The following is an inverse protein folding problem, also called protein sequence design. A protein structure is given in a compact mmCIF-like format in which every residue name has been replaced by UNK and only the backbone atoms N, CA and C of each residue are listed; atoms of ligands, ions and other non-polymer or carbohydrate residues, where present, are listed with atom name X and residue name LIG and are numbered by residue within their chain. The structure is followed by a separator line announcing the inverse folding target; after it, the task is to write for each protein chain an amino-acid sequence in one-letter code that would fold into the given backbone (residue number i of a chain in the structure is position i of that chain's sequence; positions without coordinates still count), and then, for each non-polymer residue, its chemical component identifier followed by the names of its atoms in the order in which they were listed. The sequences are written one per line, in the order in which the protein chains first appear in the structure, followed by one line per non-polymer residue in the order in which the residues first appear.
data_IF_909941132894
#
_entry.id   IF_909941132894
#
_cell.length_a   1.000
_cell.length_b   1.000
_cell.length_c   1.000
_cell.angle_alpha   90.00
_cell.angle_beta   90.00
_cell.angle_gamma   90.00
#
_symmetry.space_group_name_H-M   'P 1'
#
loop_
_entity.id
_entity.type
_entity.pdbx_description
1 polymer ?
#
# COMPACT_ATOMS: atom_id res chain seq x y z
N UNK A 1 -92.21 35.61 33.08
CA UNK A 1 -90.84 34.74 32.77
C UNK A 1 -90.59 34.04 31.51
N UNK A 2 -89.63 34.89 30.64
CA UNK A 2 -90.30 34.11 28.88
C UNK A 2 -89.43 32.76 28.91
N UNK A 3 -90.66 32.17 28.00
CA UNK A 3 -90.03 30.87 27.78
C UNK A 3 -88.96 30.70 26.71
N UNK A 4 -88.51 31.76 25.78
CA UNK A 4 -87.02 31.30 25.30
C UNK A 4 -85.88 31.13 26.34
N UNK A 5 -86.19 32.01 27.26
CA UNK A 5 -84.69 31.53 28.13
C UNK A 5 -84.80 30.19 29.05
N UNK A 6 -85.86 29.30 29.51
CA UNK A 6 -85.94 28.29 29.82
C UNK A 6 -85.13 27.39 28.79
N UNK A 7 -85.69 27.51 27.31
CA UNK A 7 -85.24 26.70 26.56
C UNK A 7 -83.70 26.49 26.22
N UNK A 8 -83.21 28.30 26.06
CA UNK A 8 -81.34 28.23 26.43
C UNK A 8 -80.86 27.41 27.12
N UNK A 9 -81.30 27.89 28.67
CA UNK A 9 -80.57 26.77 29.86
C UNK A 9 -80.53 25.78 29.57
N UNK A 10 -82.01 24.70 28.96
CA UNK A 10 -82.14 23.48 28.90
C UNK A 10 -80.52 22.93 27.73
N UNK A 11 -80.88 23.59 26.33
CA UNK A 11 -79.78 23.44 25.27
C UNK A 11 -78.47 23.49 25.95
N UNK A 12 -77.82 24.61 26.63
CA UNK A 12 -76.48 24.88 27.31
C UNK A 12 -76.30 23.44 28.22
N UNK A 13 -77.36 23.09 29.18
CA UNK A 13 -76.72 22.13 29.88
C UNK A 13 -76.82 20.86 29.24
N UNK A 14 -77.33 20.37 28.39
CA UNK A 14 -77.22 19.10 27.35
C UNK A 14 -75.62 19.79 26.16
N UNK A 15 -75.25 21.10 25.96
CA UNK A 15 -74.03 20.56 25.33
C UNK A 15 -72.80 20.97 26.66
N UNK A 16 -73.06 21.11 27.33
CA UNK A 16 -71.85 20.90 29.00
C UNK A 16 -71.85 19.47 29.17
N UNK A 17 -72.53 18.84 29.35
CA UNK A 17 -73.39 17.21 29.31
C UNK A 17 -72.30 16.34 28.07
N UNK A 18 -72.34 16.88 27.11
CA UNK A 18 -72.04 16.54 25.60
C UNK A 18 -70.12 17.01 25.43
N UNK A 19 -69.94 17.74 26.19
CA UNK A 19 -68.69 18.19 26.05
C UNK A 19 -67.93 17.45 27.18
N UNK A 20 -68.25 17.35 28.41
CA UNK A 20 -67.57 16.26 29.44
C UNK A 20 -67.88 15.35 29.02
N UNK A 21 -68.39 14.13 28.45
CA UNK A 21 -68.50 13.27 27.34
C UNK A 21 -67.59 13.08 26.58
N UNK A 22 -67.27 14.38 26.11
CA UNK A 22 -65.91 13.85 24.72
C UNK A 22 -64.76 14.09 25.66
N UNK A 23 -64.55 14.88 26.52
CA UNK A 23 -63.16 15.48 27.45
C UNK A 23 -63.09 13.72 27.97
N UNK A 24 -63.89 13.02 28.33
CA UNK A 24 -63.82 12.16 29.35
C UNK A 24 -62.99 10.69 28.01
N UNK A 25 -63.82 10.64 27.24
CA UNK A 25 -63.52 9.58 25.94
C UNK A 25 -62.15 10.08 25.36
N UNK A 26 -61.31 11.18 25.17
CA UNK A 26 -59.70 11.41 24.90
C UNK A 26 -58.89 11.31 26.08
N UNK A 27 -59.41 11.24 27.43
CA UNK A 27 -58.48 11.40 28.31
C UNK A 27 -58.17 9.89 28.32
N UNK A 28 -58.65 8.36 27.73
CA UNK A 28 -58.62 7.28 28.42
C UNK A 28 -58.45 6.63 27.52
N UNK A 29 -58.03 6.98 25.76
CA UNK A 29 -57.71 5.74 24.88
C UNK A 29 -56.85 5.64 23.73
N UNK A 30 -55.63 6.25 23.81
CA UNK A 30 -54.64 6.35 22.59
C UNK A 30 -53.36 7.22 22.18
N UNK A 31 -53.76 7.91 23.21
CA UNK A 31 -52.21 8.74 23.41
C UNK A 31 -51.04 7.96 23.78
N UNK A 32 -51.01 7.67 25.16
CA UNK A 32 -49.31 7.74 25.47
C UNK A 32 -49.00 5.96 25.07
N UNK A 33 -50.09 5.28 25.27
CA UNK A 33 -49.45 3.64 24.49
C UNK A 33 -48.92 3.85 22.99
N UNK A 34 -49.62 4.71 22.19
CA UNK A 34 -48.93 5.04 20.56
C UNK A 34 -48.05 5.55 20.67
N UNK A 35 -47.94 7.00 21.21
CA UNK A 35 -46.19 7.66 21.71
C UNK A 35 -45.10 6.55 22.07
N UNK A 36 -45.48 5.38 23.07
CA UNK A 36 -44.07 4.76 23.52
C UNK A 36 -44.09 3.46 22.72
N UNK A 37 -45.14 3.36 21.38
CA UNK A 37 -44.72 2.14 20.49
C UNK A 37 -44.31 2.92 19.17
N UNK A 38 -44.40 4.52 18.68
CA UNK A 38 -43.83 4.85 18.04
C UNK A 38 -42.60 4.91 18.47
N UNK A 39 -42.30 5.52 19.76
CA UNK A 39 -40.91 5.43 20.30
C UNK A 39 -39.81 4.16 20.37
N UNK A 40 -40.47 2.95 20.54
CA UNK A 40 -39.63 1.61 20.35
C UNK A 40 -39.74 1.56 19.08
N UNK A 41 -40.72 1.92 17.73
CA UNK A 41 -40.39 1.67 16.70
C UNK A 41 -39.05 2.83 16.35
N UNK A 42 -39.52 4.04 16.47
CA UNK A 42 -38.18 4.86 15.68
C UNK A 42 -36.59 4.06 16.53
N UNK A 43 -36.82 3.46 17.67
CA UNK A 43 -35.73 2.90 18.93
C UNK A 43 -34.87 2.08 17.61
N UNK A 44 -35.80 1.02 18.07
CA UNK A 44 -35.57 0.04 17.11
C UNK A 44 -34.84 0.05 15.50
N UNK A 45 -35.80 1.22 14.76
CA UNK A 45 -35.37 1.96 13.58
C UNK A 45 -33.94 2.34 13.40
N UNK A 46 -33.57 3.21 14.62
CA UNK A 46 -32.82 3.95 14.88
C UNK A 46 -31.38 3.20 15.97
N UNK A 47 -31.61 1.58 15.27
CA UNK A 47 -30.70 0.33 16.30
C UNK A 47 -29.08 1.05 15.07
N UNK A 48 -28.68 2.32 15.37
CA UNK A 48 -27.69 2.91 14.90
C UNK A 48 -26.16 1.96 14.59
N UNK A 49 -26.15 0.63 15.52
CA UNK A 49 -24.97 -0.09 15.81
C UNK A 49 -25.11 -1.59 14.80
N UNK A 50 -27.02 -1.41 14.48
CA UNK A 50 -26.60 -2.68 12.77
C UNK A 50 -26.59 -1.94 11.73
N UNK A 51 -26.53 -0.53 12.01
CA UNK A 51 -26.03 0.34 10.68
C UNK A 51 -24.66 0.48 10.33
N UNK A 52 -23.87 0.69 11.16
CA UNK A 52 -22.72 0.64 11.82
C UNK A 52 -22.46 -0.87 11.42
N UNK A 53 -22.92 -1.95 11.75
CA UNK A 53 -22.47 -3.32 11.66
C UNK A 53 -22.29 -3.65 10.35
N UNK A 54 -23.32 -3.38 9.84
CA UNK A 54 -23.53 -3.71 8.74
C UNK A 54 -22.99 -2.69 7.15
N UNK A 55 -22.10 -2.08 7.66
CA UNK A 55 -21.69 -0.66 6.85
C UNK A 55 -20.16 -1.40 6.93
N UNK A 56 -19.62 -1.97 8.11
CA UNK A 56 -18.53 -2.32 8.01
C UNK A 56 -18.36 -3.69 7.61
N UNK A 57 -19.79 -4.79 7.61
CA UNK A 57 -19.57 -6.02 7.17
C UNK A 57 -19.44 -6.12 5.64
N UNK A 58 -20.05 -4.62 4.67
CA UNK A 58 -20.11 -4.23 3.23
C UNK A 58 -18.43 -3.58 3.14
N UNK A 59 -17.95 -3.26 3.90
CA UNK A 59 -16.84 -2.83 3.67
C UNK A 59 -15.77 -3.32 3.64
N UNK A 60 -16.23 -4.16 4.10
CA UNK A 60 -15.02 -5.79 4.45
C UNK A 60 -15.17 -6.93 3.24
N UNK A 61 -16.36 -7.17 2.68
CA UNK A 61 -16.36 -7.80 1.77
C UNK A 61 -16.21 -7.01 0.21
N UNK A 62 -16.08 -5.70 -0.03
CA UNK A 62 -15.32 -4.89 -0.28
C UNK A 62 -14.01 -4.67 -1.11
N UNK A 63 -13.30 -4.78 0.32
CA UNK A 63 -11.80 -5.02 0.60
C UNK A 63 -11.53 -6.58 0.10
N UNK A 64 -12.13 -7.52 0.43
CA UNK A 64 -12.04 -8.75 -0.18
C UNK A 64 -12.04 -8.59 -1.50
N UNK A 65 -13.20 -8.54 -2.54
CA UNK A 65 -13.22 -8.27 -3.99
C UNK A 65 -12.54 -7.61 -4.39
N UNK A 66 -11.59 -6.10 -3.91
CA UNK A 66 -10.62 -5.37 -4.38
C UNK A 66 -9.55 -6.38 -4.42
N UNK A 67 -9.07 -7.26 -3.76
CA UNK A 67 -8.21 -8.32 -3.31
C UNK A 67 -7.81 -9.33 -4.09
N UNK A 68 -9.23 -10.17 -4.77
CA UNK A 68 -9.27 -11.24 -6.22
C UNK A 68 -8.98 -10.28 -6.94
N UNK A 69 -9.86 -9.14 -7.30
CA UNK A 69 -9.60 -8.69 -8.19
C UNK A 69 -8.09 -8.06 -8.71
N UNK A 70 -7.30 -7.72 -7.80
CA UNK A 70 -5.87 -7.87 -7.92
C UNK A 70 -5.06 -8.64 -8.44
N UNK A 71 -5.49 -10.25 -7.72
CA UNK A 71 -5.10 -10.92 -7.61
C UNK A 71 -5.44 -11.72 -9.11
N UNK A 72 -6.27 -11.60 -9.60
CA UNK A 72 -6.84 -11.97 -11.28
C UNK A 72 -6.10 -10.88 -11.85
N UNK A 73 -5.64 -9.68 -12.00
CA UNK A 73 -5.31 -8.59 -13.10
C UNK A 73 -3.76 -8.99 -13.01
N UNK A 74 -3.40 -9.56 -11.49
CA UNK A 74 -1.96 -10.63 -11.79
C UNK A 74 -1.60 -11.55 -12.62
N UNK A 75 -2.59 -12.50 -12.08
CA UNK A 75 -2.89 -13.89 -12.94
C UNK A 75 -2.70 -13.81 -14.56
N UNK A 76 -3.74 -13.00 -14.82
CA UNK A 76 -3.83 -12.46 -16.10
C UNK A 76 -2.52 -11.40 -16.51
N UNK A 77 -1.60 -10.58 -16.39
CA UNK A 77 -0.61 -10.25 -16.57
C UNK A 77 0.46 -11.09 -16.49
N UNK A 78 0.87 -12.24 -15.85
CA UNK A 78 1.39 -13.49 -15.96
C UNK A 78 1.42 -14.55 -17.22
N UNK A 79 -0.06 -14.69 -17.44
CA UNK A 79 -0.21 -15.45 -18.25
C UNK A 79 -0.37 -14.70 -20.00
N UNK A 80 -0.73 -13.28 -19.99
CA UNK A 80 -0.13 -12.36 -21.32
C UNK A 80 1.46 -12.65 -21.23
N UNK A 81 2.29 -12.29 -20.25
CA UNK A 81 3.64 -12.21 -20.22
C UNK A 81 4.60 -13.57 -21.28
N UNK A 82 3.74 -14.81 -20.27
CA UNK A 82 3.90 -16.24 -20.95
C UNK A 82 3.54 -16.59 -22.22
N UNK A 83 2.28 -15.90 -22.39
CA UNK A 83 1.62 -16.00 -23.93
C UNK A 83 2.73 -15.20 -24.46
N UNK A 84 3.15 -14.42 -24.63
CA UNK A 84 4.42 -13.30 -25.18
C UNK A 84 5.58 -13.74 -25.19
N UNK A 85 6.03 -14.92 -23.98
CA UNK A 85 7.21 -15.51 -24.14
C UNK A 85 6.87 -16.89 -25.07
N UNK A 86 5.60 -17.53 -25.10
CA UNK A 86 6.12 -18.63 -26.12
C UNK A 86 5.93 -17.90 -27.34
N UNK A 87 4.77 -16.94 -27.88
CA UNK A 87 4.76 -16.78 -29.03
C UNK A 87 6.44 -16.25 -29.23
N UNK A 88 7.41 -15.35 -28.40
CA UNK A 88 8.67 -15.01 -28.61
C UNK A 88 9.62 -16.20 -29.03
N UNK A 89 9.34 -17.50 -28.38
CA UNK A 89 9.97 -18.61 -28.67
C UNK A 89 9.95 -18.90 -30.10
N UNK A 90 8.82 -19.17 -30.53
CA UNK A 90 9.31 -19.23 -31.82
C UNK A 90 9.72 -18.31 -32.57
N UNK A 91 10.13 -16.83 -32.02
CA UNK A 91 10.47 -16.19 -33.21
C UNK A 91 11.47 -15.72 -32.34
N UNK A 92 12.30 -16.53 -31.68
CA UNK A 92 13.77 -16.62 -30.98
C UNK A 92 14.97 -17.21 -31.46
N UNK A 93 14.77 -17.55 -32.95
CA UNK A 93 16.30 -18.09 -33.29
C UNK A 93 17.33 -17.17 -33.47
N UNK A 94 17.10 -15.91 -33.36
CA UNK A 94 17.93 -14.65 -34.17
C UNK A 94 18.28 -13.34 -33.02
N UNK A 95 19.75 -13.69 -32.39
CA UNK A 95 20.13 -12.07 -31.81
C UNK A 95 19.68 -11.76 -30.88
N UNK A 96 20.22 -11.97 -29.73
CA UNK A 96 20.12 -10.93 -28.57
C UNK A 96 21.78 -10.57 -27.94
N UNK A 97 22.21 -10.37 -28.75
CA UNK A 97 23.38 -9.77 -28.28
C UNK A 97 22.92 -8.77 -27.51
N UNK A 98 22.90 -9.31 -26.07
CA UNK A 98 22.81 -8.06 -24.67
C UNK A 98 23.96 -7.24 -25.09
N UNK A 99 23.67 -6.02 -25.21
CA UNK A 99 24.48 -5.06 -25.09
C UNK A 99 24.94 -4.50 -23.64
N UNK A 100 26.04 -4.63 -22.95
CA UNK A 100 25.96 -4.49 -21.53
C UNK A 100 26.42 -3.01 -21.67
N UNK A 101 25.50 -2.11 -20.86
CA UNK A 101 25.93 -0.93 -20.77
C UNK A 101 26.84 -0.79 -19.30
N UNK A 102 27.95 -1.08 -19.63
CA UNK A 102 28.89 -0.81 -18.68
C UNK A 102 29.05 0.90 -17.94
N UNK A 103 27.98 0.23 -16.93
CA UNK A 103 28.40 2.20 -16.14
C UNK A 103 29.58 2.22 -15.80
N UNK A 104 30.29 2.76 -16.07
CA UNK A 104 32.34 2.87 -15.88
C UNK A 104 31.71 3.65 -14.71
N UNK A 105 31.74 3.47 -13.40
CA UNK A 105 32.08 3.88 -11.85
C UNK A 105 33.40 4.64 -12.48
N UNK A 106 33.77 5.84 -12.06
CA UNK A 106 34.74 6.73 -11.73
C UNK A 106 35.92 6.11 -11.27
N UNK A 107 35.89 4.92 -10.40
CA UNK A 107 37.00 4.54 -9.88
C UNK A 107 38.32 4.22 -10.65
N UNK A 108 39.15 5.45 -10.83
CA UNK A 108 40.17 5.47 -11.37
C UNK A 108 41.20 4.29 -10.90
N UNK A 109 41.42 3.45 -12.00
CA UNK A 109 42.45 1.76 -11.50
C UNK A 109 43.86 2.36 -10.81
N UNK A 110 43.97 3.10 -10.02
CA UNK A 110 45.60 2.88 -9.10
C UNK A 110 46.47 1.95 -9.82
N UNK A 111 47.18 2.36 -10.85
CA UNK A 111 48.40 0.96 -11.66
C UNK A 111 48.97 0.12 -10.55
N UNK A 112 48.86 -1.46 -11.14
CA UNK A 112 49.55 -2.33 -10.09
C UNK A 112 51.02 -2.22 -9.64
N UNK A 113 51.81 -1.21 -10.46
CA UNK A 113 53.14 -1.00 -10.45
C UNK A 113 52.90 0.34 -8.72
N UNK A 114 52.06 1.07 -8.82
CA UNK A 114 51.92 2.10 -7.85
C UNK A 114 51.29 1.30 -6.88
N UNK A 115 50.86 0.43 -6.55
CA UNK A 115 50.09 -0.07 -5.80
C UNK A 115 51.41 -0.86 -4.38
N UNK A 116 52.14 -1.94 -5.91
CA UNK A 116 53.32 -2.51 -5.48
C UNK A 116 54.60 -0.94 -4.83
N UNK A 117 54.61 -0.08 -5.47
CA UNK A 117 55.50 0.51 -4.72
C UNK A 117 55.02 0.91 -3.32
N UNK A 118 53.83 1.41 -3.29
CA UNK A 118 53.44 1.58 -1.84
C UNK A 118 53.39 0.59 -0.28
N UNK A 119 53.34 -0.91 -1.29
CA UNK A 119 53.69 -2.05 -0.35
C UNK A 119 55.07 -1.85 0.13
N UNK A 120 55.43 -1.76 -1.00
CA UNK A 120 57.17 -1.86 -0.64
C UNK A 120 57.70 -1.04 0.31
N UNK A 121 57.28 0.22 0.15
CA UNK A 121 57.42 1.48 1.23
C UNK A 121 57.00 1.49 2.82
N UNK A 122 55.58 0.59 2.72
CA UNK A 122 55.36 0.29 4.00
C UNK A 122 56.57 -1.00 4.20
N UNK A 123 56.38 -2.12 4.10
CA UNK A 123 57.68 -2.94 4.02
C UNK A 123 58.77 -2.78 4.72
N UNK A 124 59.22 -1.72 4.03
CA UNK A 124 60.85 -1.05 4.67
C UNK A 124 60.30 0.16 6.14
N UNK A 125 59.54 0.52 6.24
CA UNK A 125 59.06 1.40 7.45
C UNK A 125 59.13 2.54 6.74
N UNK A 126 59.05 3.08 5.59
CA UNK A 126 59.45 4.21 4.84
C UNK A 126 58.06 4.76 5.35
N UNK A 127 57.68 6.60 5.69
CA UNK A 127 56.35 7.41 5.59
C UNK A 127 55.55 7.27 4.26
N UNK A 128 54.50 7.10 4.41
CA UNK A 128 53.47 6.80 3.48
C UNK A 128 52.74 8.37 3.47
N UNK A 129 52.75 8.99 2.02
CA UNK A 129 51.38 10.63 1.92
C UNK A 129 50.25 9.94 1.87
N UNK A 130 49.40 10.84 2.25
CA UNK A 130 47.59 10.63 2.02
C UNK A 130 47.55 9.94 1.04
N UNK A 131 48.31 10.05 -0.58
CA UNK A 131 47.49 9.88 -1.77
C UNK A 131 48.23 7.99 -1.35
N UNK A 132 49.24 8.28 -0.84
CA UNK A 132 49.95 6.51 -1.14
C UNK A 132 48.94 5.63 0.07
N UNK A 133 48.62 6.19 1.36
CA UNK A 133 47.54 5.68 2.18
C UNK A 133 46.25 5.56 1.97
N UNK A 134 45.32 6.18 0.56
CA UNK A 134 43.99 6.21 -0.07
C UNK A 134 44.79 5.00 -1.07
N UNK A 135 45.50 5.01 -1.34
CA UNK A 135 46.05 3.80 -2.39
C UNK A 135 45.71 2.24 -1.83
N UNK A 136 46.52 2.48 -0.54
CA UNK A 136 46.82 1.00 0.06
C UNK A 136 45.08 0.65 0.69
N UNK A 137 44.73 1.81 1.00
CA UNK A 137 43.05 1.14 1.54
C UNK A 137 42.52 1.08 0.76
N UNK A 138 42.05 1.53 -0.28
CA UNK A 138 41.35 1.28 -1.57
C UNK A 138 41.60 -0.22 -2.08
N UNK A 139 42.69 -0.77 -1.45
CA UNK A 139 42.95 -2.29 -2.35
C UNK A 139 43.25 -3.15 -1.69
N UNK A 140 43.09 -2.98 -0.39
CA UNK A 140 42.74 -4.14 0.86
C UNK A 140 44.29 -4.32 1.97
N UNK A 141 45.12 -3.06 1.91
CA UNK A 141 46.21 -3.58 2.99
C UNK A 141 47.51 -4.11 2.53
N UNK A 142 48.25 -4.29 3.62
CA UNK A 142 49.66 -4.52 3.08
C UNK A 142 49.14 -6.55 2.71
N UNK A 143 48.43 -7.17 3.13
CA UNK A 143 48.27 -8.24 2.70
C UNK A 143 47.43 -8.61 1.88
N UNK A 144 46.59 -7.83 0.97
CA UNK A 144 46.12 -8.02 -0.20
C UNK A 144 47.22 -8.43 -0.51
N UNK A 145 47.12 -9.87 -0.58
CA UNK A 145 47.51 -10.68 -2.48
C UNK A 145 47.66 -9.85 -3.68
N UNK A 146 48.58 -9.99 -4.64
CA UNK A 146 48.53 -9.49 -5.76
C UNK A 146 47.74 -10.71 -6.34
N UNK A 147 46.59 -10.91 -7.19
CA UNK A 147 46.28 -11.51 -7.89
C UNK A 147 46.86 -12.50 -8.87
N UNK A 148 48.04 -13.38 -8.67
CA UNK A 148 48.81 -13.92 -9.59
C UNK A 148 47.75 -14.29 -10.65
N UNK A 149 47.80 -13.89 -11.53
CA UNK A 149 47.21 -14.80 -12.70
C UNK A 149 47.76 -15.90 -12.91
N UNK A 150 47.53 -17.01 -12.33
CA UNK A 150 47.78 -18.16 -12.31
C UNK A 150 46.73 -19.00 -13.28
N UNK A 151 47.26 -18.74 -14.59
CA UNK A 151 45.95 -19.30 -15.36
C UNK A 151 45.92 -20.98 -15.30
N UNK A 152 46.33 -21.75 -13.92
CA UNK A 152 46.34 -22.91 -13.85
C UNK A 152 46.08 -23.35 -12.41
N UNK A 153 45.30 -22.76 -11.83
CA UNK A 153 44.48 -23.02 -10.88
C UNK A 153 43.08 -23.76 -11.23
N UNK A 154 42.76 -24.58 -10.72
CA UNK A 154 41.82 -25.40 -11.35
C UNK A 154 40.56 -24.58 -11.19
N UNK A 155 39.40 -23.99 -12.11
CA UNK A 155 39.05 -23.39 -11.91
C UNK A 155 37.75 -24.14 -11.10
N UNK A 156 37.17 -23.93 -10.07
CA UNK A 156 36.37 -24.41 -8.95
C UNK A 156 34.92 -23.72 -9.58
N UNK A 157 34.48 -24.97 -9.77
CA UNK A 157 32.99 -25.11 -10.17
C UNK A 157 32.03 -24.69 -9.52
N UNK A 158 32.03 -24.40 -8.05
CA UNK A 158 31.09 -23.63 -6.96
C UNK A 158 31.96 -22.96 -6.27
N UNK A 159 32.38 -21.59 -7.23
CA UNK A 159 32.48 -20.47 -6.40
C UNK A 159 31.38 -19.83 -6.28
N UNK A 160 30.96 -20.01 -5.17
CA UNK A 160 29.70 -19.35 -4.66
C UNK A 160 29.93 -17.77 -4.57
N UNK A 161 29.83 -16.62 -5.60
CA UNK A 161 29.74 -15.37 -5.34
C UNK A 161 29.42 -14.82 -4.28
N UNK A 162 30.60 -14.80 -3.37
CA UNK A 162 29.80 -14.08 -2.13
C UNK A 162 29.19 -12.57 -3.04
N UNK A 163 28.09 -12.73 -3.32
CA UNK A 163 27.60 -11.39 -3.19
C UNK A 163 27.85 -10.28 -2.02
N UNK A 164 28.65 -9.47 -3.17
CA UNK A 164 28.82 -8.24 -2.14
C UNK A 164 27.86 -7.62 -1.80
N UNK A 165 26.78 -8.18 -0.58
CA UNK A 165 26.10 -7.18 0.07
C UNK A 165 26.47 -5.48 -0.06
N UNK A 166 26.53 -4.71 -0.62
CA UNK A 166 26.27 -3.32 -0.28
C UNK A 166 25.94 -3.19 0.64
N UNK A 167 26.05 -2.04 1.45
CA UNK A 167 25.25 -2.03 2.73
C UNK A 167 23.95 -0.91 2.43
N UNK A 168 23.65 -0.62 1.16
CA UNK A 168 22.74 0.02 0.77
C UNK A 168 21.22 -0.49 -0.10
N UNK A 169 21.66 -1.85 -0.31
CA UNK A 169 21.00 -2.38 -1.33
C UNK A 169 19.36 -3.41 -0.66
N UNK A 170 19.54 -2.72 0.48
CA UNK A 170 18.07 -3.40 1.09
C UNK A 170 17.00 -2.64 0.78
N UNK A 171 16.78 -1.73 -0.08
CA UNK A 171 15.91 -1.34 -0.69
C UNK A 171 14.58 -2.18 -1.56
N UNK A 172 13.71 -2.63 -1.03
CA UNK A 172 12.95 -2.74 -1.92
C UNK A 172 12.50 -2.44 -2.75
N UNK A 173 12.82 -2.60 -3.69
CA UNK A 173 12.56 -2.04 -5.10
C UNK A 173 11.53 -1.96 -5.77
N UNK A 174 10.23 -1.12 -5.51
CA UNK A 174 8.72 -1.01 -5.57
C UNK A 174 9.67 0.02 -7.00
N UNK A 175 8.75 -0.45 -7.65
CA UNK A 175 9.00 -0.35 -9.39
C UNK A 175 8.87 0.91 -9.19
N UNK A 176 9.53 2.01 -10.23
CA UNK A 176 8.81 3.40 -10.58
C UNK A 176 8.34 3.51 -11.08
N UNK A 177 7.25 4.62 -10.12
CA UNK A 177 5.40 4.54 -10.53
C UNK A 177 5.40 5.36 -11.96
N UNK A 178 5.36 5.39 -13.39
CA UNK A 178 5.39 5.82 -14.87
C UNK A 178 4.88 7.26 -13.84
N UNK A 179 5.62 8.80 -14.11
CA UNK A 179 4.90 9.66 -14.03
C UNK A 179 4.73 10.09 -15.50
N UNK A 180 2.72 9.70 -15.95
CA UNK A 180 2.59 10.56 -17.44
C UNK A 180 2.97 11.95 -17.73
N UNK A 181 3.76 11.87 -19.11
CA UNK A 181 3.82 12.95 -19.08
C UNK A 181 2.76 13.62 -19.89
N UNK A 182 1.89 14.46 -19.43
CA UNK A 182 1.47 15.31 -20.06
C UNK A 182 1.98 16.60 -20.73
N UNK A 183 2.16 16.03 -21.85
CA UNK A 183 2.68 17.55 -23.04
C UNK A 183 1.29 18.11 -23.60
N UNK A 184 0.87 19.73 -23.29
CA UNK A 184 0.09 19.89 -23.96
C UNK A 184 0.23 20.62 -25.39
N UNK A 185 -0.54 20.43 -25.83
CA UNK A 185 -0.95 20.71 -27.11
C UNK A 185 -1.14 21.99 -27.12
N UNK A 186 -0.45 23.02 -27.95
CA UNK A 186 -0.66 24.14 -28.71
C UNK A 186 -0.75 23.45 -30.18
#
# INVERSE_FOLDING_TARGET
MLPKAREADKLHREFVELVKKQSSIQSTSSSDESIAAIKNVISAANNSDNFFSNSNMITQYLDELNLEKRRIKRELGRLKSWLKYCEGLNNQKSNKSKSKRSRSSNNQKVSQKDIAKVQLKMESGEGLSLSELSILLSNGGLFSQQKTNDDNSPKKKYSRTKRSKSPGDFSAHRGSRGRSKNVRKE
#
